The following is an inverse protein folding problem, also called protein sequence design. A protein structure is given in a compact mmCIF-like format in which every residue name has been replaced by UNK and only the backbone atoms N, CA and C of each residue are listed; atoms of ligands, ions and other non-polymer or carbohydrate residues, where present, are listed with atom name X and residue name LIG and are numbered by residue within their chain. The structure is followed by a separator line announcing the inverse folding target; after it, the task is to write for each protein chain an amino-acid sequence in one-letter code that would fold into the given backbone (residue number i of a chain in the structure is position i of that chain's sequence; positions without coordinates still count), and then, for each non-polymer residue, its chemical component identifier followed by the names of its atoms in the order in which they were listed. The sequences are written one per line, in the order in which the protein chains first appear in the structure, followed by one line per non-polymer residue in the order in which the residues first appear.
data_IF_697605808038
#
_entry.id   IF_697605808038
#
_cell.length_a   1.000
_cell.length_b   1.000
_cell.length_c   1.000
_cell.angle_alpha   90.00
_cell.angle_beta   90.00
_cell.angle_gamma   90.00
#
_symmetry.space_group_name_H-M   'P 1'
#
loop_
_entity.id
_entity.type
_entity.pdbx_description
1 polymer ?
#
# COMPACT_ATOMS: atom_id res chain seq x y z
N UNK A 1 18.41 15.07 8.44
CA UNK A 1 18.28 14.57 9.59
C UNK A 1 17.10 13.21 9.79
N UNK A 2 17.99 12.43 10.14
CA UNK A 2 17.11 11.04 9.81
C UNK A 2 18.12 9.61 10.30
N UNK A 3 19.27 8.64 11.27
CA UNK A 3 19.37 7.66 11.48
C UNK A 3 18.32 6.86 11.75
N UNK A 4 17.64 6.31 10.97
CA UNK A 4 15.90 5.13 11.72
C UNK A 4 16.59 4.14 12.52
N UNK A 5 16.67 4.47 13.68
CA UNK A 5 17.17 3.79 15.28
C UNK A 5 17.15 2.01 14.77
N UNK A 6 17.85 1.86 15.69
CA UNK A 6 18.43 0.35 15.71
C UNK A 6 16.84 -1.02 15.12
N UNK A 7 17.01 -1.02 14.16
CA UNK A 7 15.74 -2.21 14.00
C UNK A 7 16.46 -3.44 14.69
N UNK A 8 15.42 -3.89 15.99
CA UNK A 8 15.82 -5.40 15.88
C UNK A 8 14.80 -6.07 15.54
N UNK A 9 15.38 -7.07 14.93
CA UNK A 9 14.71 -7.86 14.21
C UNK A 9 14.94 -9.28 15.22
N UNK A 10 13.99 -9.50 15.91
CA UNK A 10 13.17 -10.55 16.54
C UNK A 10 12.54 -11.66 15.73
N UNK A 11 12.70 -11.73 14.12
CA UNK A 11 12.08 -12.16 13.46
C UNK A 11 13.25 -13.31 13.27
N UNK A 12 14.32 -13.55 13.33
CA UNK A 12 15.66 -14.02 12.85
C UNK A 12 15.12 -15.76 12.59
N UNK A 13 14.40 -16.23 13.80
CA UNK A 13 13.92 -17.44 14.22
C UNK A 13 12.88 -18.12 13.80
N UNK A 14 12.36 -16.96 12.67
CA UNK A 14 11.09 -18.03 12.26
C UNK A 14 11.43 -19.20 11.24
N UNK A 15 10.72 -19.49 11.32
CA UNK A 15 10.82 -20.74 10.32
C UNK A 15 9.47 -20.60 9.70
N UNK A 16 10.00 -20.61 7.95
CA UNK A 16 8.54 -21.09 7.35
C UNK A 16 8.24 -22.25 6.80
N UNK A 17 7.46 -22.80 6.88
CA UNK A 17 7.08 -24.15 6.64
C UNK A 17 6.07 -24.59 5.64
N UNK A 18 5.49 -23.49 4.61
CA UNK A 18 4.65 -23.83 3.69
C UNK A 18 5.14 -22.07 3.16
N UNK A 19 4.90 -22.20 1.48
CA UNK A 19 4.92 -21.15 0.86
C UNK A 19 3.70 -21.71 -0.49
N UNK A 20 2.46 -20.54 -0.69
CA UNK A 20 1.50 -20.88 -1.13
C UNK A 20 1.67 -19.37 -2.44
N UNK A 21 1.30 -19.87 -4.06
CA UNK A 21 1.65 -19.38 -4.91
C UNK A 21 -0.28 -19.03 -5.31
N UNK A 22 -0.44 -17.45 -5.08
CA UNK A 22 -1.96 -17.10 -5.17
C UNK A 22 -1.91 -16.30 -6.94
N UNK A 23 -2.64 -16.95 -7.15
CA UNK A 23 -2.80 -16.59 -8.73
C UNK A 23 -4.10 -16.54 -9.59
N UNK A 24 -4.65 -15.62 -10.25
CA UNK A 24 -5.82 -15.19 -10.73
C UNK A 24 -5.75 -14.76 -12.46
N UNK A 25 -6.30 -15.44 -13.39
CA UNK A 25 -6.22 -14.93 -14.72
C UNK A 25 -7.31 -14.03 -14.84
N UNK A 26 -6.52 -12.64 -15.36
CA UNK A 26 -7.04 -11.35 -16.00
C UNK A 26 -7.51 -10.43 -14.79
N UNK A 27 -7.31 -10.98 -13.54
CA UNK A 27 -7.97 -10.15 -12.34
C UNK A 27 -6.45 -8.87 -11.88
N UNK A 28 -7.26 -7.90 -11.43
CA UNK A 28 -6.30 -6.64 -10.93
C UNK A 28 -5.42 -7.26 -9.88
N UNK A 29 -4.40 -7.24 -9.63
CA UNK A 29 -3.46 -7.85 -8.83
C UNK A 29 -4.19 -7.15 -7.02
N UNK A 30 -4.65 -6.23 -7.06
CA UNK A 30 -5.59 -5.01 -5.77
C UNK A 30 -6.20 -6.22 -5.52
N UNK A 31 -7.00 -7.17 -6.27
CA UNK A 31 -8.07 -7.96 -5.60
C UNK A 31 -7.33 -9.57 -5.49
N UNK A 32 -6.05 -9.40 -5.46
CA UNK A 32 -5.58 -10.42 -5.56
C UNK A 32 -5.13 -10.20 -3.94
N UNK A 33 -4.56 -9.09 -3.78
CA UNK A 33 -4.03 -8.74 -2.10
C UNK A 33 -4.99 -8.69 -1.52
N UNK A 34 -5.88 -8.23 -1.58
CA UNK A 34 -7.40 -8.50 -0.50
C UNK A 34 -7.72 -9.83 -0.25
N UNK A 35 -8.13 -10.56 -1.64
CA UNK A 35 -8.25 -12.30 -0.96
C UNK A 35 -7.06 -12.37 -0.78
N UNK A 36 -5.78 -12.73 -0.69
CA UNK A 36 -4.59 -12.84 -0.08
C UNK A 36 -4.85 -12.68 1.53
N UNK A 37 -5.17 -10.98 1.83
CA UNK A 37 -5.49 -10.80 2.76
C UNK A 37 -6.78 -11.56 3.89
N UNK A 38 -7.41 -11.66 3.15
CA UNK A 38 -8.54 -13.17 3.62
C UNK A 38 -8.14 -14.30 3.66
N UNK A 39 -7.20 -14.82 3.83
CA UNK A 39 -6.55 -15.79 3.58
C UNK A 39 -5.96 -15.72 4.64
N UNK A 40 -4.53 -15.19 5.01
CA UNK A 40 -3.84 -14.35 5.51
C UNK A 40 -4.83 -14.61 6.82
N UNK A 41 -6.03 -14.23 7.15
CA UNK A 41 -6.56 -13.88 8.07
C UNK A 41 -7.18 -15.46 8.63
N UNK A 42 -7.67 -16.22 7.83
CA UNK A 42 -8.11 -17.70 7.99
C UNK A 42 -6.87 -18.41 8.19
N UNK A 43 -5.80 -18.07 7.99
CA UNK A 43 -4.69 -19.26 8.02
C UNK A 43 -4.08 -18.97 9.59
N UNK A 44 -4.41 -17.51 9.94
CA UNK A 44 -3.77 -17.02 11.43
C UNK A 44 -4.65 -17.77 12.51
N UNK A 45 -6.14 -18.45 12.15
CA UNK A 45 -6.72 -19.21 12.64
C UNK A 45 -6.37 -20.71 12.82
N UNK A 46 -5.42 -21.04 12.04
CA UNK A 46 -5.06 -22.46 11.69
C UNK A 46 -4.17 -22.47 13.39
N UNK A 47 -4.70 -24.06 14.26
CA UNK A 47 -3.54 -24.40 15.05
C UNK A 47 -1.80 -24.68 14.83
N UNK A 48 -0.98 -23.71 15.35
CA UNK A 48 0.23 -23.50 15.57
C UNK A 48 0.55 -22.86 14.12
N UNK A 49 -0.18 -22.40 13.42
CA UNK A 49 0.23 -20.45 12.82
C UNK A 49 0.36 -20.16 13.50
N UNK A 50 1.72 -19.19 13.99
CA UNK A 50 2.00 -17.76 14.53
C UNK A 50 1.70 -16.98 13.70
N UNK A 51 2.78 -16.89 12.12
CA UNK A 51 2.72 -15.74 11.37
C UNK A 51 2.19 -15.99 9.91
N UNK A 52 1.69 -15.09 9.00
CA UNK A 52 1.73 -15.28 7.62
C UNK A 52 1.85 -14.16 6.80
N UNK A 53 2.60 -14.46 6.23
CA UNK A 53 3.06 -13.52 5.45
C UNK A 53 3.02 -13.02 3.68
N UNK A 54 2.30 -12.17 3.34
CA UNK A 54 2.18 -11.65 1.92
C UNK A 54 3.40 -11.17 1.16
N UNK A 55 3.56 -11.78 -0.07
CA UNK A 55 4.68 -11.43 -0.40
C UNK A 55 4.15 -10.66 -1.85
N UNK A 56 4.79 -9.37 -2.42
CA UNK A 56 4.31 -9.19 -3.70
C UNK A 56 3.10 -8.26 -3.71
N UNK A 57 2.78 -7.84 -2.59
CA UNK A 57 1.63 -7.17 -2.78
C UNK A 57 2.60 -5.33 -2.86
N UNK A 58 1.62 -5.28 -4.14
CA UNK A 58 2.12 -3.48 -4.64
C UNK A 58 1.18 -2.70 -4.46
N UNK A 59 1.69 -2.06 -3.49
CA UNK A 59 1.27 -0.53 -2.88
C UNK A 59 0.49 0.13 -4.04
N UNK A 60 -1.11 0.70 -3.68
CA UNK A 60 -1.85 1.23 -4.52
C UNK A 60 -0.96 2.84 -4.63
N UNK A 61 -1.24 3.38 -5.20
CA UNK A 61 -0.77 4.98 -5.87
C UNK A 61 -1.70 5.85 -6.87
N UNK A 62 -1.72 6.82 -5.97
CA UNK A 62 -2.67 7.88 -7.47
C UNK A 62 -1.88 8.79 -7.86
N UNK A 63 -1.58 8.68 -8.93
CA UNK A 63 -0.99 9.25 -9.99
C UNK A 63 -1.43 10.42 -10.39
N UNK A 64 -1.30 11.42 -10.20
CA UNK A 64 -1.95 13.00 -10.53
C UNK A 64 -0.49 13.31 -12.22
N UNK A 65 -1.07 13.15 -13.05
CA UNK A 65 -0.75 13.50 -14.10
C UNK A 65 -1.86 15.08 -14.68
N UNK A 66 -0.45 16.22 -14.65
CA UNK A 66 -0.93 17.04 -15.39
C UNK A 66 -0.28 17.67 -16.61
N UNK A 67 -1.52 17.90 -17.94
CA UNK A 67 -0.91 19.02 -18.94
C UNK A 67 -0.44 20.31 -18.80
N UNK A 68 0.91 20.48 -18.76
CA UNK A 68 1.75 21.54 -18.95
C UNK A 68 0.84 23.03 -19.33
N UNK A 69 0.36 22.49 -20.89
CA UNK A 69 -0.35 23.02 -21.90
C UNK A 69 -1.21 23.89 -21.31
N UNK A 70 -1.83 22.71 -20.88
CA UNK A 70 -3.64 23.51 -19.64
C UNK A 70 -3.40 24.30 -18.36
N UNK A 71 -2.39 23.88 -17.91
CA UNK A 71 -1.94 24.70 -16.64
C UNK A 71 -1.09 26.40 -16.96
N UNK A 72 -1.09 26.29 -18.22
CA UNK A 72 -0.03 27.51 -18.74
C UNK A 72 -1.45 28.73 -19.10
N UNK A 73 -1.97 27.61 -20.12
CA UNK A 73 -3.66 28.27 -21.11
C UNK A 73 -4.10 28.95 -19.44
N UNK A 74 -4.23 28.54 -18.47
CA UNK A 74 -5.37 28.89 -17.06
C UNK A 74 -4.75 29.45 -16.47
N UNK A 75 -3.16 29.52 -16.48
CA UNK A 75 -2.65 31.05 -15.37
C UNK A 75 -2.37 29.87 -14.05
N UNK A 76 -2.44 29.04 -14.23
CA UNK A 76 -2.67 28.24 -12.51
C UNK A 76 -1.23 27.78 -12.68
N UNK A 77 -0.30 27.78 -11.33
CA UNK A 77 0.99 27.10 -11.04
C UNK A 77 0.65 26.03 -10.56
N UNK A 78 1.35 25.06 -10.75
CA UNK A 78 1.62 23.48 -10.33
C UNK A 78 1.89 23.31 -8.72
N UNK A 79 2.51 24.24 -8.14
CA UNK A 79 2.52 24.41 -7.04
C UNK A 79 1.11 24.59 -6.46
N UNK A 80 -0.31 25.61 -7.07
CA UNK A 80 -1.52 25.63 -6.51
C UNK A 80 -2.34 24.55 -6.60
N UNK A 81 -2.08 23.81 -7.50
CA UNK A 81 -2.61 22.68 -7.42
C UNK A 81 -2.65 21.13 -6.19
N UNK A 82 -1.42 21.63 -6.17
CA UNK A 82 -0.54 20.55 -5.15
C UNK A 82 -1.43 21.07 -3.44
N UNK A 83 -1.18 22.36 -3.51
CA UNK A 83 -1.50 22.92 -2.20
C UNK A 83 -2.91 22.32 -2.25
N UNK A 84 -3.81 23.36 -3.29
CA UNK A 84 -5.75 22.62 -3.44
C UNK A 84 -5.94 21.05 -2.91
N UNK A 85 -4.91 20.01 -3.73
CA UNK A 85 -5.29 18.57 -3.17
C UNK A 85 -5.11 18.41 -1.70
N UNK A 86 -3.76 19.08 -1.33
CA UNK A 86 -3.34 18.84 -0.20
C UNK A 86 -4.43 19.49 0.88
N UNK A 87 -5.03 20.81 0.40
CA UNK A 87 -6.39 21.32 1.58
C UNK A 87 -7.89 20.45 1.18
N UNK A 88 -8.01 19.63 -0.23
CA UNK A 88 -9.20 18.45 0.31
C UNK A 88 -8.77 17.36 0.24
N UNK A 89 -7.32 16.72 0.53
CA UNK A 89 -7.29 15.70 0.96
C UNK A 89 -6.80 15.85 2.65
N UNK A 90 -6.75 16.93 3.33
CA UNK A 90 -6.50 17.12 4.87
C UNK A 90 -8.01 16.64 5.59
N UNK A 91 -7.84 15.48 5.76
CA UNK A 91 -9.01 14.92 6.64
C UNK A 91 -9.21 15.84 7.97
N UNK A 92 -10.31 16.92 7.70
CA UNK A 92 -10.82 17.67 8.39
C UNK A 92 -11.56 16.25 8.87
N UNK A 93 -11.24 15.47 10.31
CA UNK A 93 -11.99 15.25 11.39
C UNK A 93 -13.40 16.03 11.80
N UNK A 94 -14.33 15.33 10.73
CA UNK A 94 -15.54 16.42 11.18
C UNK A 94 -16.13 15.72 12.22
N UNK A 95 -15.83 16.08 13.24
CA UNK A 95 -16.69 15.67 14.62
C UNK A 95 -16.34 14.37 15.39
#
# INVERSE_FOLDING_TARGET
AGVIGPMVNDEYADVTFALFALKAKGEPQRLLARDAESLRQRLLHVPGVKKVNIIGEQPERIFVEFSHERLATLGVGPQEVFAALNAQNALNAAG
#
